data_IF_906680487227
#
_entry.id   IF_906680487227
#
_cell.length_a   1.000
_cell.length_b   1.000
_cell.length_c   1.000
_cell.angle_alpha   90.00
_cell.angle_beta   90.00
_cell.angle_gamma   90.00
#
_symmetry.space_group_name_H-M   'P 1'
#
loop_
_entity.id
_entity.type
_entity.pdbx_description
1 polymer ?
#
# COMPACT_ATOMS: atom_id res chain seq x y z
N UNK A 1 -2.22 14.43 -14.14
CA UNK A 1 -1.26 14.14 -13.37
C UNK A 1 -1.77 14.68 -11.96
N UNK A 2 -1.74 13.52 -10.90
CA UNK A 2 -2.42 13.73 -9.14
C UNK A 2 -1.13 14.16 -8.12
N UNK A 3 -1.80 15.47 -8.21
CA UNK A 3 -0.83 16.04 -6.84
C UNK A 3 -0.77 15.65 -5.75
N UNK A 4 0.44 15.23 -4.77
CA UNK A 4 0.12 14.60 -3.39
C UNK A 4 1.40 15.13 -2.77
N UNK A 5 1.05 15.13 -1.33
CA UNK A 5 2.39 15.11 -0.37
C UNK A 5 3.43 14.14 -0.74
N UNK A 6 2.80 12.79 -0.43
CA UNK A 6 3.56 11.45 -0.24
C UNK A 6 2.64 10.19 -1.20
N UNK A 7 3.11 9.62 -1.92
CA UNK A 7 2.89 8.21 -2.60
C UNK A 7 3.20 7.37 -1.91
N UNK A 8 2.53 6.33 -1.37
CA UNK A 8 2.32 4.91 -0.58
C UNK A 8 2.42 3.99 -1.98
N UNK A 9 3.51 3.01 -1.95
CA UNK A 9 3.72 2.05 -2.71
C UNK A 9 3.16 0.99 -1.89
N UNK A 10 1.83 0.26 -2.25
CA UNK A 10 1.78 -1.22 -1.41
C UNK A 10 0.74 -0.59 -0.24
N UNK A 11 -0.65 -1.24 -0.47
CA UNK A 11 -1.55 -1.20 0.30
C UNK A 11 -1.91 -2.69 1.40
N UNK A 12 -0.92 -2.80 2.02
CA UNK A 12 -0.62 -3.81 2.74
C UNK A 12 -0.72 -3.45 4.44
N UNK A 13 -0.66 -4.06 5.43
CA UNK A 13 -0.84 -3.34 6.96
C UNK A 13 0.36 -2.48 7.39
N UNK A 14 1.39 -2.50 6.65
CA UNK A 14 2.43 -0.94 7.00
C UNK A 14 2.26 -0.07 5.89
N UNK A 15 1.60 -0.37 4.37
CA UNK A 15 1.09 1.00 3.74
C UNK A 15 -0.36 1.72 4.70
N UNK A 16 -1.15 0.74 4.85
CA UNK A 16 -2.25 1.37 5.63
C UNK A 16 -1.65 2.25 6.94
N UNK A 17 -1.13 1.85 7.62
CA UNK A 17 -0.89 2.25 8.77
C UNK A 17 -0.01 3.40 8.50
N UNK A 18 1.20 3.21 7.14
CA UNK A 18 1.57 4.74 6.86
C UNK A 18 0.40 5.95 6.57
N UNK A 19 -0.75 5.59 6.05
CA UNK A 19 -2.07 6.24 5.74
C UNK A 19 -2.48 7.08 6.66
N UNK A 20 -2.23 6.38 7.66
CA UNK A 20 -2.89 6.87 9.21
C UNK A 20 -2.14 7.76 9.90
N UNK A 21 -0.40 7.19 9.66
CA UNK A 21 0.15 8.33 10.51
C UNK A 21 0.32 9.59 9.36
N UNK A 22 0.37 9.55 8.43
CA UNK A 22 0.21 10.73 7.73
C UNK A 22 -0.77 11.85 7.80
N UNK A 23 -1.90 11.09 7.47
CA UNK A 23 -3.45 11.94 8.02
C UNK A 23 -3.09 12.66 9.57
N UNK A 24 -2.36 12.16 10.04
CA UNK A 24 -2.33 12.68 11.94
C UNK A 24 -1.43 14.26 11.74
N UNK A 25 -0.74 13.66 10.60
CA UNK A 25 0.41 14.66 10.94
C UNK A 25 -0.24 16.12 9.46
N UNK A 26 -1.13 15.68 8.94
CA UNK A 26 -2.09 16.34 8.16
C UNK A 26 -0.85 16.41 6.94
N UNK A 27 -0.70 15.33 6.49
CA UNK A 27 0.08 15.29 5.01
C UNK A 27 -1.55 14.41 3.97
N UNK A 28 -1.38 15.05 2.75
CA UNK A 28 -1.96 13.95 1.69
C UNK A 28 -0.95 13.13 1.29
N UNK A 29 -2.21 12.10 1.14
CA UNK A 29 -1.30 10.86 0.27
C UNK A 29 -2.27 10.19 -0.44
N UNK A 30 -1.66 9.79 -1.64
CA UNK A 30 -2.33 8.58 -2.54
C UNK A 30 -2.03 7.20 -2.13
N UNK A 31 -2.50 6.13 -2.38
CA UNK A 31 -2.06 4.60 -2.54
C UNK A 31 -1.55 4.28 -3.66
N UNK A 32 -0.83 3.58 -4.13
CA UNK A 32 -1.21 1.99 -5.10
C UNK A 32 -0.63 0.82 -4.72
N UNK A 33 -1.64 0.29 -5.27
CA UNK A 33 -1.38 -1.35 -5.42
C UNK A 33 -1.63 -2.10 -6.09
N UNK A 34 -0.89 -3.23 -6.86
CA UNK A 34 -1.09 -4.35 -7.90
C UNK A 34 -2.32 -4.78 -7.51
N UNK A 35 -2.71 -5.15 -6.52
CA UNK A 35 -3.73 -6.19 -6.08
C UNK A 35 -5.22 -5.55 -6.56
N UNK A 36 -6.34 -6.60 -6.11
CA UNK A 36 -7.28 -5.93 -6.80
C UNK A 36 -8.20 -5.22 -5.39
N UNK A 37 -7.67 -5.54 -3.92
CA UNK A 37 -8.46 -5.04 -2.62
C UNK A 37 -7.32 -4.78 -1.75
N UNK A 38 -7.37 -4.03 -0.96
CA UNK A 38 -6.42 -3.56 0.08
C UNK A 38 -6.71 -4.69 1.04
N UNK A 39 -5.00 -4.78 2.15
CA UNK A 39 -4.96 -5.65 2.60
C UNK A 39 -3.21 -6.58 2.51
N UNK A 40 -2.78 -6.36 1.61
CA UNK A 40 -1.85 -7.27 1.38
C UNK A 40 -1.88 -8.72 1.11
N UNK A 41 -0.67 -9.23 1.67
CA UNK A 41 -0.57 -10.42 1.99
C UNK A 41 -1.14 -10.87 3.22
N UNK A 42 -2.19 -9.94 4.39
CA UNK A 42 -2.80 -10.60 5.34
C UNK A 42 -4.39 -11.19 4.37
N UNK A 43 -4.31 -10.63 3.68
CA UNK A 43 -5.80 -10.58 3.09
C UNK A 43 -5.76 -11.82 1.78
N UNK A 44 -4.88 -11.50 0.69
CA UNK A 44 -4.73 -12.75 -0.49
C UNK A 44 -4.32 -13.58 -0.10
N UNK A 45 -2.98 -14.42 1.27
CA UNK A 45 -2.84 -15.18 1.49
C UNK A 45 -3.27 -16.52 2.81
N UNK A 46 -3.39 -15.30 3.62
CA UNK A 46 -3.99 -16.27 5.00
C UNK A 46 -4.98 -15.41 5.94
N UNK A 47 -6.11 -15.02 5.01
CA UNK A 47 -7.25 -14.13 5.70
C UNK A 47 -7.42 -14.72 6.85
N UNK A 48 -8.00 -15.67 7.17
CA UNK A 48 -7.98 -16.43 8.32
C UNK A 48 -6.86 -16.90 8.97
N UNK A 49 -5.88 -16.49 9.07
CA UNK A 49 -4.90 -17.42 9.61
C UNK A 49 -4.70 -16.44 11.02
N UNK A 50 -4.31 -17.09 12.40
CA UNK A 50 -3.89 -15.71 13.65
C UNK A 50 -2.60 -15.51 13.49
N UNK A 51 -2.72 -14.64 13.89
CA UNK A 51 -1.76 -13.36 13.73
C UNK A 51 -1.56 -12.93 15.09
N UNK A 52 -0.09 -13.31 15.72
CA UNK A 52 0.10 -13.15 17.33
C UNK A 52 1.17 -11.83 17.50
N UNK A 53 1.73 -11.33 16.01
CA UNK A 53 3.45 -10.22 16.60
C UNK A 53 2.34 -8.68 16.55
N UNK A 54 1.55 -8.77 16.23
CA UNK A 54 1.09 -7.16 16.34
C UNK A 54 1.09 -6.49 17.47
N UNK A 55 1.42 -5.54 17.76
CA UNK A 55 1.76 -4.70 18.96
C UNK A 55 0.20 -4.57 19.43
N UNK A 56 0.66 -4.42 20.76
CA UNK A 56 -1.35 -4.28 21.75
C UNK A 56 -2.09 -5.10 21.31
N UNK A 57 -2.54 -6.01 20.12
CA UNK A 57 -3.14 -7.31 19.69
C UNK A 57 -2.52 -8.93 20.45
N UNK A 58 -3.10 -9.33 21.04
CA UNK A 58 -2.11 -10.42 21.40
C UNK A 58 -2.80 -11.62 19.95
N UNK A 59 -3.93 -11.47 19.62
CA UNK A 59 -4.23 -12.31 18.48
C UNK A 59 -5.35 -11.52 17.96
N UNK A 60 -5.20 -12.04 16.44
CA UNK A 60 -6.22 -11.34 15.54
C UNK A 60 -6.14 -12.46 14.27
N UNK A 61 -6.95 -12.33 13.51
CA UNK A 61 -6.58 -12.99 11.83
C UNK A 61 -5.91 -11.88 11.08
N UNK A 62 -5.70 -12.13 9.76
CA UNK A 62 -5.24 -11.03 9.03
C UNK A 62 -6.22 -10.51 8.11
N UNK A 63 -7.68 -11.03 8.20
CA UNK A 63 -8.88 -10.15 7.97
C UNK A 63 -9.45 -9.45 9.06
N UNK A 64 -8.79 -9.65 10.29
CA UNK A 64 -9.56 -8.59 11.32
C UNK A 64 -8.43 -7.44 11.38
N UNK A 65 -7.01 -7.62 11.17
CA UNK A 65 -5.83 -6.87 11.24
C UNK A 65 -6.29 -5.49 10.21
N UNK A 66 -6.76 -6.25 8.57
CA UNK A 66 -6.50 -5.05 7.59
C UNK A 66 -8.05 -4.33 7.81
N UNK A 67 -9.54 -5.04 8.44
CA UNK A 67 -10.58 -4.49 8.57
C UNK A 67 -10.09 -3.34 9.60
N UNK A 68 -9.80 -3.79 10.86
CA UNK A 68 -9.16 -2.54 11.64
C UNK A 68 -8.22 -1.49 10.98
N UNK A 69 -7.52 -1.46 10.58
CA UNK A 69 -6.63 -0.63 9.89
C UNK A 69 -7.40 0.01 8.62
N UNK A 70 -8.58 -0.33 7.85
CA UNK A 70 -9.26 -0.10 7.11
C UNK A 70 -9.82 1.84 8.07
N UNK A 71 -10.52 0.60 9.19
CA UNK A 71 -11.39 1.46 9.68
C UNK A 71 -10.43 2.93 10.38
N UNK A 72 -8.81 2.70 10.92
CA UNK A 72 -8.62 3.64 11.07
C UNK A 72 -8.52 5.02 10.09
N UNK A 73 -8.20 4.57 8.82
CA UNK A 73 -7.54 5.89 7.97
C UNK A 73 -8.67 5.84 7.28
N UNK A 74 -10.33 5.72 7.69
CA UNK A 74 -11.27 6.23 6.82
C UNK A 74 -11.77 7.78 6.98
N UNK A 75 -11.18 8.31 8.37
CA UNK A 75 -10.97 10.01 8.63
C UNK A 75 -10.32 10.36 7.65
N UNK A 76 -9.13 10.19 7.06
CA UNK A 76 -8.26 11.02 6.17
C UNK A 76 -8.86 10.65 4.39
N UNK A 77 -9.33 10.28 4.15
CA UNK A 77 -10.07 10.41 2.93
C UNK A 77 -9.06 9.96 1.76
N UNK A 78 -7.89 9.20 1.71
CA UNK A 78 -7.27 9.27 1.09
C UNK A 78 -7.62 7.90 -0.02
N UNK A 79 -7.47 7.84 -1.80
CA UNK A 79 -7.49 7.45 -2.73
C UNK A 79 -6.36 6.35 -3.00
N UNK A 80 -7.44 5.13 -3.02
CA UNK A 80 -6.51 4.24 -3.33
C UNK A 80 -6.54 3.44 -5.12
N UNK A 81 -5.28 3.23 -5.81
CA UNK A 81 -5.06 3.22 -6.73
C UNK A 81 -4.86 1.52 -7.38
N UNK A 82 -5.89 0.74 -7.32
CA UNK A 82 -5.60 -0.93 -7.22
C UNK A 82 -5.50 -1.17 -8.60
N UNK A 83 -5.46 -2.54 -8.73
CA UNK A 83 -4.87 -3.16 -9.90
C UNK A 83 -4.06 -2.54 -10.60
N UNK A 84 -3.24 -1.82 -10.12
CA UNK A 84 -2.13 -0.75 -10.83
C UNK A 84 -0.50 -0.88 -9.99
N UNK A 85 0.02 -0.86 -10.74
CA UNK A 85 1.36 -0.71 -10.26
C UNK A 85 2.23 0.13 -11.03
N UNK A 86 2.97 0.74 -10.27
CA UNK A 86 4.25 1.69 -10.14
C UNK A 86 5.40 1.03 -11.31
N UNK A 87 5.73 1.91 -12.18
CA UNK A 87 6.49 1.46 -13.33
C UNK A 87 7.57 2.11 -13.29
N UNK A 88 7.46 3.31 -13.22
CA UNK A 88 8.99 4.22 -13.47
C UNK A 88 8.52 5.22 -12.21
N UNK A 89 9.61 5.91 -11.89
CA UNK A 89 9.94 6.69 -10.75
C UNK A 89 10.56 7.67 -11.08
N UNK A 90 10.97 8.56 -11.29
CA UNK A 90 11.77 9.87 -11.72
C UNK A 90 11.94 10.85 -10.83
N UNK A 91 13.27 11.89 -10.81
CA UNK A 91 13.24 13.03 -9.76
C UNK A 91 13.44 14.22 -10.98
N UNK A 92 12.33 14.53 -10.55
CA UNK A 92 12.69 16.54 -11.04
C UNK A 92 12.64 17.46 -10.35
N UNK A 93 13.71 17.89 -10.15
CA UNK A 93 13.58 19.35 -9.19
C UNK A 93 13.68 18.30 -7.43
N UNK A 94 12.62 19.12 -6.82
CA UNK A 94 12.34 18.12 -5.44
C UNK A 94 11.07 17.82 -5.08
N UNK A 95 10.62 17.62 -6.48
CA UNK A 95 9.63 16.11 -6.48
C UNK A 95 10.22 15.08 -7.38
N UNK A 96 9.08 14.22 -7.28
CA UNK A 96 9.05 12.48 -7.45
C UNK A 96 8.12 12.67 -8.63
N UNK A 97 8.40 12.40 -10.15
CA UNK A 97 7.15 11.61 -10.82
C UNK A 97 6.73 10.53 -10.87
N UNK A 98 5.79 9.81 -10.85
CA UNK A 98 5.91 8.47 -10.71
C UNK A 98 4.85 8.22 -11.68
N UNK A 99 4.87 6.94 -12.35
CA UNK A 99 3.76 6.81 -13.18
C UNK A 99 3.91 5.06 -13.19
N UNK A 100 2.60 4.92 -13.77
CA UNK A 100 2.24 3.53 -13.71
C UNK A 100 1.66 2.49 -14.86
N UNK A 101 1.74 1.31 -14.77
CA UNK A 101 1.37 0.51 -16.14
C UNK A 101 0.43 0.93 -16.57
N UNK A 102 -0.76 1.48 -16.19
CA UNK A 102 -2.30 2.08 -16.70
C UNK A 102 -2.34 3.27 -17.15
N UNK A 103 -0.73 4.26 -16.75
CA UNK A 103 -0.63 5.68 -17.68
C UNK A 103 -0.96 6.77 -16.26
N UNK A 104 -1.49 6.13 -15.34
CA UNK A 104 -1.42 6.98 -13.80
C UNK A 104 -0.29 8.12 -14.02
N UNK A 105 -0.28 8.99 -13.69
CA UNK A 105 0.94 9.90 -13.16
C UNK A 105 0.77 10.56 -12.27
N UNK A 106 1.78 10.69 -10.85
CA UNK A 106 1.94 11.18 -9.71
C UNK A 106 2.86 12.64 -9.64
N UNK A 107 2.90 13.11 -9.08
CA UNK A 107 3.73 14.03 -8.27
C UNK A 107 3.63 14.48 -6.94
N UNK A 108 4.57 13.86 -6.69
CA UNK A 108 5.07 13.66 -4.77
C UNK A 108 6.44 14.45 -4.37
N UNK A 109 6.39 15.08 -3.08
CA UNK A 109 7.16 15.26 -2.62
C UNK A 109 8.22 13.97 -1.97
N UNK A 110 7.45 13.14 -1.77
CA UNK A 110 8.19 12.27 -1.26
C UNK A 110 7.54 10.59 -1.67
N UNK A 111 8.15 9.58 -1.08
CA UNK A 111 7.47 8.28 -1.82
C UNK A 111 8.08 6.93 -0.43
N UNK A 112 6.91 6.67 0.18
CA UNK A 112 6.87 4.96 0.88
C UNK A 112 6.98 4.11 -0.03
N UNK A 113 8.09 3.38 -0.04
CA UNK A 113 7.65 2.12 -0.57
C UNK A 113 7.54 0.70 0.65
N UNK A 114 6.31 0.12 0.68
CA UNK A 114 5.44 -1.05 1.09
C UNK A 114 5.40 -1.83 0.47
N UNK A 115 5.76 -2.24 -0.51
CA UNK A 115 5.91 -3.02 -1.41
C UNK A 115 5.66 -4.83 -0.87
N UNK A 116 5.75 -4.84 -0.10
CA UNK A 116 6.32 -6.59 0.94
C UNK A 116 7.07 -7.41 0.02
N UNK A 117 6.44 -8.50 -0.48
CA UNK A 117 7.03 -9.65 -1.69
C UNK A 117 6.71 -9.11 -3.00
N UNK A 118 5.86 -7.91 -3.26
CA UNK A 118 5.67 -7.42 -4.48
C UNK A 118 3.98 -8.62 -4.71
N UNK A 119 3.90 -8.58 -6.18
CA UNK A 119 2.55 -9.09 -6.65
C UNK A 119 3.13 -10.44 -6.46
N UNK A 120 2.15 -11.31 -6.39
CA UNK A 120 2.09 -12.85 -6.11
C UNK A 120 2.31 -14.04 -6.79
N UNK A 121 3.22 -13.30 -7.68
CA UNK A 121 3.56 -14.76 -8.96
C UNK A 121 3.83 -15.28 -8.42
N UNK A 122 3.73 -16.88 -8.26
CA UNK A 122 4.52 -18.55 -7.97
C UNK A 122 5.83 -18.46 -8.33
N UNK A 123 6.78 -18.86 -7.83
CA UNK A 123 8.14 -19.27 -8.80
C UNK A 123 8.02 -20.38 -9.40
N UNK A 124 8.07 -20.60 -10.67
CA UNK A 124 7.54 -21.80 -11.13
C UNK A 124 8.94 -22.83 -11.26
N UNK A 125 8.87 -23.85 -10.97
CA UNK A 125 10.49 -24.53 -11.14
C UNK A 125 10.68 -24.78 -12.30
N UNK A 126 11.75 -24.41 -13.20
CA UNK A 126 12.22 -25.01 -14.09
C UNK A 126 12.30 -26.56 -14.16
N UNK A 127 11.20 -27.50 -14.34
CA UNK A 127 11.68 -29.00 -14.79
C UNK A 127 12.57 -29.08 -16.07
N UNK A 128 13.23 -29.15 -16.17
CA UNK A 128 14.69 -29.68 -17.42
C UNK A 128 13.71 -31.14 -17.79
#
# INVERSE_FOLDING_TARGET
MIDTDVLVVGAGPVGLFCVHQLGIIGLKCEVVDNLDKIGGQCIELYPDKPIYDIPAIPECTGEELTNNLIEQIKPFKTNFHLNDRVEEISKKNKNWLIKTIKGKEFKASSIIIAGGVGSFEPRKFSVK
#
